data_IF_858325816315
#
_entry.id   IF_858325816315
#
_cell.length_a   1.000
_cell.length_b   1.000
_cell.length_c   1.000
_cell.angle_alpha   90.00
_cell.angle_beta   90.00
_cell.angle_gamma   90.00
#
_symmetry.space_group_name_H-M   'P 1'
#
loop_
_entity.id
_entity.type
_entity.pdbx_description
1 polymer ?
#
# COMPACT_ATOMS: atom_id res chain seq x y z
N UNK A 1 -4.76 30.31 4.02
CA UNK A 1 -5.05 30.07 5.45
C UNK A 1 -4.44 28.19 5.01
N UNK A 2 -4.13 27.20 6.00
CA UNK A 2 -3.90 26.23 6.05
C UNK A 2 -5.02 25.58 5.84
N UNK A 3 -5.62 24.40 5.10
CA UNK A 3 -6.55 23.62 5.12
C UNK A 3 -6.34 22.41 6.30
N UNK A 4 -7.34 22.31 7.09
CA UNK A 4 -7.07 20.89 8.16
C UNK A 4 -8.08 19.66 8.07
N UNK A 5 -7.61 18.86 8.07
CA UNK A 5 -6.72 18.05 8.47
C UNK A 5 -5.79 18.59 6.99
N UNK A 6 -4.66 18.26 8.17
CA UNK A 6 -3.13 18.48 6.53
C UNK A 6 -3.03 16.63 6.78
N UNK A 7 -2.40 16.09 5.62
CA UNK A 7 -2.06 14.41 5.05
C UNK A 7 -1.21 14.22 6.04
N UNK A 8 -1.49 13.00 6.42
CA UNK A 8 -0.35 12.16 7.66
C UNK A 8 0.17 11.78 6.87
N UNK A 9 1.31 10.49 7.19
CA UNK A 9 2.17 10.15 6.74
C UNK A 9 1.33 8.68 6.81
N UNK A 10 1.30 7.72 5.69
CA UNK A 10 1.24 6.74 5.97
C UNK A 10 1.67 5.63 6.31
N UNK A 11 0.71 4.51 7.33
CA UNK A 11 0.69 3.74 8.14
C UNK A 11 0.89 2.58 7.75
N UNK A 12 1.32 1.66 7.38
CA UNK A 12 1.65 0.49 6.56
C UNK A 12 1.24 -1.01 7.90
N UNK A 13 0.21 -1.49 7.74
CA UNK A 13 -0.11 -2.86 8.68
C UNK A 13 0.55 -3.72 8.37
N UNK A 14 1.77 -4.53 9.08
CA UNK A 14 2.49 -5.15 8.44
C UNK A 14 1.90 -6.84 8.05
N UNK A 15 0.77 -7.28 8.86
CA UNK A 15 -0.21 -8.42 9.10
C UNK A 15 -0.60 -8.07 7.17
N UNK A 16 -1.09 -7.37 7.13
CA UNK A 16 -1.78 -7.29 5.65
C UNK A 16 -0.59 -6.79 4.39
N UNK A 17 0.46 -5.90 4.53
CA UNK A 17 1.08 -6.03 3.51
C UNK A 17 2.07 -7.77 3.37
N UNK A 18 2.24 -8.17 4.12
CA UNK A 18 3.17 -9.52 4.28
C UNK A 18 2.07 -10.20 3.75
N UNK A 19 0.77 -10.69 3.43
CA UNK A 19 -0.14 -11.02 2.90
C UNK A 19 -0.08 -10.14 0.94
N UNK A 20 -0.07 -9.22 0.97
CA UNK A 20 -0.42 -8.55 -0.30
C UNK A 20 0.86 -8.80 -0.86
N UNK A 21 2.19 -8.93 -0.24
CA UNK A 21 3.74 -9.19 -0.75
C UNK A 21 3.52 -10.47 -1.40
N UNK A 22 3.03 -12.00 -0.59
CA UNK A 22 2.68 -13.14 -1.48
C UNK A 22 1.66 -13.53 -2.39
N UNK A 23 1.25 -12.44 -2.34
CA UNK A 23 0.26 -13.21 -3.18
C UNK A 23 0.35 -12.28 -4.77
N UNK A 24 1.15 -11.14 -4.13
CA UNK A 24 1.69 -10.82 -5.44
C UNK A 24 2.65 -11.21 -6.16
N UNK A 25 3.64 -11.82 -5.45
CA UNK A 25 4.79 -12.97 -5.89
C UNK A 25 4.16 -14.08 -6.71
N UNK A 26 3.03 -14.71 -6.16
CA UNK A 26 1.77 -15.70 -6.87
C UNK A 26 1.73 -15.47 -8.65
N UNK A 27 0.98 -14.07 -8.58
CA UNK A 27 1.31 -13.24 -9.73
C UNK A 27 2.72 -12.82 -10.51
N UNK A 28 3.50 -13.41 -10.07
CA UNK A 28 4.54 -12.92 -11.07
C UNK A 28 5.51 -11.74 -10.95
N UNK A 29 4.86 -10.98 -9.30
CA UNK A 29 5.39 -9.57 -9.21
C UNK A 29 6.12 -9.64 -7.60
N UNK A 30 7.15 -9.50 -8.03
CA UNK A 30 8.66 -9.16 -6.75
C UNK A 30 8.13 -7.33 -5.77
N UNK A 31 7.46 -7.45 -4.87
CA UNK A 31 7.26 -6.66 -3.99
C UNK A 31 9.10 -6.32 -3.23
N UNK A 32 9.78 -4.84 -3.78
CA UNK A 32 10.86 -4.50 -3.18
C UNK A 32 10.57 -3.72 -1.81
N UNK A 33 11.28 -3.97 -1.08
CA UNK A 33 11.87 -3.38 0.31
C UNK A 33 11.69 -1.27 -0.19
N UNK A 34 10.86 -0.96 1.23
CA UNK A 34 10.54 0.39 0.71
C UNK A 34 12.37 0.87 0.73
N UNK A 35 13.23 0.55 1.64
CA UNK A 35 14.36 1.14 1.70
C UNK A 35 15.62 0.96 0.71
N UNK A 36 15.01 0.46 -0.52
CA UNK A 36 15.46 0.28 -1.90
C UNK A 36 14.95 1.37 -3.04
N UNK A 37 13.67 1.66 -2.88
CA UNK A 37 12.89 2.05 -3.82
C UNK A 37 11.84 2.80 -3.18
N UNK A 38 11.95 3.57 -2.41
CA UNK A 38 10.83 4.69 -1.30
C UNK A 38 10.28 5.87 -2.52
N UNK A 39 9.40 4.95 -2.94
CA UNK A 39 8.32 6.59 -3.62
C UNK A 39 8.03 7.27 -2.40
N UNK A 40 8.28 8.64 -2.07
CA UNK A 40 7.59 9.05 -1.11
C UNK A 40 6.42 9.86 -1.90
N UNK A 41 5.40 10.22 -1.06
CA UNK A 41 4.17 10.92 -1.77
C UNK A 41 3.10 11.45 -1.04
N UNK A 42 2.85 12.45 -1.04
CA UNK A 42 1.15 12.96 -0.08
C UNK A 42 0.03 12.15 -0.85
N UNK A 43 -0.30 11.80 0.33
CA UNK A 43 -1.92 10.88 0.08
C UNK A 43 -2.88 10.84 1.24
N UNK A 44 -4.14 11.27 1.02
CA UNK A 44 -4.84 10.62 1.97
C UNK A 44 -5.35 9.39 2.49
N UNK A 45 -4.77 8.31 2.17
CA UNK A 45 -4.17 7.07 2.73
C UNK A 45 -3.51 7.06 3.59
N UNK A 46 -2.61 8.56 3.96
CA UNK A 46 -1.84 8.57 5.52
C UNK A 46 -2.68 9.15 6.50
N UNK A 47 -4.39 9.48 5.84
CA UNK A 47 -5.09 9.61 7.41
C UNK A 47 -6.01 8.98 6.98
N UNK A 48 -6.41 7.78 6.37
CA UNK A 48 -7.06 6.66 6.44
C UNK A 48 -6.40 5.95 7.43
N UNK A 49 -5.07 5.56 7.40
CA UNK A 49 -4.52 4.79 7.94
C UNK A 49 -4.05 5.33 9.54
N UNK A 50 -4.78 6.36 9.96
CA UNK A 50 -5.12 6.34 11.43
C UNK A 50 -6.70 5.82 11.60
N UNK A 51 -7.04 5.46 10.67
CA UNK A 51 -8.57 5.05 11.38
C UNK A 51 -8.78 3.60 11.34
N UNK A 52 -7.99 2.78 10.04
CA UNK A 52 -8.17 1.27 10.16
C UNK A 52 -6.51 0.58 9.91
N UNK A 53 -6.52 0.00 10.09
CA UNK A 53 -5.76 -0.93 9.38
C UNK A 53 -5.53 -0.86 7.75
N UNK A 54 -4.24 -0.43 7.63
CA UNK A 54 -4.01 -0.10 6.04
C UNK A 54 -2.91 -0.48 5.29
N UNK A 55 -2.71 -0.53 4.60
CA UNK A 55 -1.50 -0.82 3.47
C UNK A 55 -1.54 0.12 1.99
N UNK A 56 -0.26 0.94 1.71
CA UNK A 56 0.11 1.41 0.71
C UNK A 56 1.10 1.25 -0.42
N UNK A 57 1.21 -0.30 -0.99
CA UNK A 57 1.98 -0.59 -1.84
C UNK A 57 1.97 -0.10 -3.21
N UNK A 58 3.08 0.14 -4.23
CA UNK A 58 3.20 0.26 -5.26
C UNK A 58 3.55 -0.68 -6.11
N UNK A 59 2.81 -0.86 -7.50
CA UNK A 59 2.72 -1.43 -8.32
C UNK A 59 3.81 -0.86 -9.70
N UNK A 60 4.05 -1.16 -10.50
CA UNK A 60 5.15 -1.19 -11.63
C UNK A 60 4.06 -1.00 -12.68
N UNK A 61 3.78 -0.07 -13.69
CA UNK A 61 3.52 0.28 -14.61
C UNK A 61 4.09 0.98 -15.70
N UNK A 62 4.86 1.16 -15.19
CA UNK A 62 5.29 1.92 -16.55
C UNK A 62 7.57 1.84 -16.14
N UNK A 63 8.41 1.75 -17.21
CA UNK A 63 9.65 1.62 -17.46
C UNK A 63 10.37 2.11 -16.28
N UNK A 64 11.47 1.36 -15.87
CA UNK A 64 12.27 2.53 -14.70
C UNK A 64 13.00 3.63 -15.13
N UNK A 65 12.41 4.73 -14.32
CA UNK A 65 13.19 5.95 -14.39
C UNK A 65 12.11 6.71 -14.78
N UNK A 66 10.80 6.16 -15.43
CA UNK A 66 9.36 6.99 -15.28
C UNK A 66 9.35 7.62 -14.02
N UNK A 67 9.24 9.16 -14.29
CA UNK A 67 8.51 9.67 -13.24
C UNK A 67 7.21 9.85 -13.20
N UNK A 68 6.35 9.97 -11.94
CA UNK A 68 5.14 9.93 -11.78
C UNK A 68 4.97 11.48 -11.76
N UNK A 69 3.93 11.93 -12.59
CA UNK A 69 3.05 13.48 -13.15
C UNK A 69 4.14 14.21 -13.93
N UNK A 70 4.15 13.34 -15.19
CA UNK A 70 4.57 13.79 -16.42
C UNK A 70 3.57 13.14 -17.52
N UNK A 71 3.79 13.44 -18.49
CA UNK A 71 2.97 13.24 -19.85
C UNK A 71 3.70 12.33 -19.72
N UNK A 72 4.92 11.54 -19.92
CA UNK A 72 5.06 10.73 -20.54
C UNK A 72 5.13 9.02 -19.72
N UNK A 73 4.69 9.37 -18.02
CA UNK A 73 3.87 8.21 -17.26
C UNK A 73 2.62 8.54 -17.62
N UNK A 74 1.53 9.04 -18.04
CA UNK A 74 0.42 9.74 -18.93
C UNK A 74 0.23 8.57 -19.95
N UNK A 75 1.14 8.83 -20.85
CA UNK A 75 1.39 8.00 -21.49
C UNK A 75 1.10 6.07 -21.62
N UNK A 76 2.53 5.96 -20.44
CA UNK A 76 2.34 4.71 -20.39
C UNK A 76 0.97 3.89 -19.26
N UNK A 77 0.57 5.07 -18.71
CA UNK A 77 -0.55 4.80 -17.92
C UNK A 77 -1.69 4.29 -18.43
N UNK A 78 -2.07 4.58 -19.83
CA UNK A 78 -2.62 4.10 -20.69
C UNK A 78 -2.80 2.46 -21.36
N UNK A 79 -1.56 1.99 -21.10
CA UNK A 79 -0.80 1.05 -22.22
C UNK A 79 -1.26 -0.62 -21.48
N UNK A 80 -0.74 -2.08 -22.57
CA UNK A 80 -1.54 -3.02 -21.72
C UNK A 80 -0.26 -3.31 -20.95
N UNK A 81 0.69 -2.71 -20.81
CA UNK A 81 1.34 -2.76 -19.23
C UNK A 81 0.88 -2.57 -17.92
N UNK A 82 0.16 -1.39 -17.96
CA UNK A 82 -0.37 -0.48 -17.05
C UNK A 82 -1.77 -1.20 -16.68
N UNK A 83 -2.46 -1.59 -17.87
CA UNK A 83 -3.88 -2.74 -17.78
C UNK A 83 -3.74 -3.93 -16.68
N UNK A 84 -2.46 -4.67 -17.11
CA UNK A 84 -1.84 -5.60 -16.54
C UNK A 84 -1.45 -5.45 -14.76
N UNK A 85 -0.58 -4.17 -14.41
CA UNK A 85 -0.28 -3.72 -13.26
C UNK A 85 -2.05 -3.87 -12.73
N UNK A 86 -2.93 -2.84 -13.31
CA UNK A 86 -4.32 -2.93 -12.79
C UNK A 86 -4.98 -4.12 -12.03
N UNK A 87 -4.96 -4.95 -12.85
CA UNK A 87 -5.25 -7.11 -13.02
C UNK A 87 -4.56 -7.10 -11.90
N UNK A 88 -3.40 -7.22 -11.68
CA UNK A 88 -2.51 -7.95 -10.85
C UNK A 88 -2.66 -7.00 -9.39
N UNK A 89 -2.81 -6.17 -8.91
CA UNK A 89 -3.07 -5.16 -7.81
C UNK A 89 -4.41 -5.40 -7.54
N UNK A 90 -5.57 -5.64 -8.23
CA UNK A 90 -6.34 -6.05 -7.85
C UNK A 90 -6.49 -7.63 -7.27
N UNK A 91 -6.31 -8.75 -8.15
CA UNK A 91 -6.09 -9.96 -7.95
C UNK A 91 -5.25 -10.09 -6.36
N UNK A 92 -3.84 -9.27 -6.32
CA UNK A 92 -3.50 -9.33 -4.75
C UNK A 92 -4.25 -8.59 -3.54
N UNK A 93 -4.90 -7.99 -3.94
CA UNK A 93 -5.73 -7.33 -2.85
C UNK A 93 -7.13 -8.15 -2.73
N UNK A 94 -7.41 -8.59 -3.81
CA UNK A 94 -8.84 -9.82 -3.74
C UNK A 94 -8.09 -10.92 -2.70
N UNK A 95 -7.15 -11.35 -3.24
CA UNK A 95 -6.00 -12.30 -2.39
C UNK A 95 -6.29 -12.16 -0.75
N UNK A 96 -5.39 -11.36 -0.84
CA UNK A 96 -5.50 -10.44 0.84
C UNK A 96 -6.87 -10.64 1.40
N UNK A 97 -8.31 -10.10 0.61
CA UNK A 97 -8.93 -10.16 1.41
C UNK A 97 -9.80 -11.93 2.21
N UNK A 98 -9.79 -12.60 0.79
CA UNK A 98 -9.51 -14.08 0.92
C UNK A 98 -8.57 -14.48 2.21
N UNK A 99 -7.19 -14.25 2.86
CA UNK A 99 -6.51 -14.48 3.59
C UNK A 99 -7.33 -14.25 4.75
N UNK A 100 -7.76 -13.24 4.74
CA UNK A 100 -8.39 -12.35 6.21
C UNK A 100 -9.54 -12.96 6.75
N UNK A 101 -10.35 -13.42 5.25
CA UNK A 101 -11.58 -14.37 5.85
C UNK A 101 -10.92 -16.09 6.01
N UNK A 102 -10.21 -16.81 5.46
CA UNK A 102 -9.85 -17.82 5.86
C UNK A 102 -8.79 -18.53 6.93
N UNK A 103 -7.80 -17.29 7.31
CA UNK A 103 -6.98 -17.43 8.71
C UNK A 103 -7.34 -16.44 9.76
N UNK A 104 -8.39 -17.52 10.46
CA UNK A 104 -8.29 -16.90 12.04
C UNK A 104 -8.44 -15.74 12.73
N UNK A 105 -6.53 -15.89 12.47
CA UNK A 105 -5.69 -15.53 13.50
C UNK A 105 -5.83 -13.82 12.67
N UNK A 106 -5.75 -13.53 11.34
CA UNK A 106 -5.18 -12.53 10.81
C UNK A 106 -5.58 -11.18 11.20
N UNK A 107 -7.16 -10.87 10.83
CA UNK A 107 -8.08 -9.99 11.52
C UNK A 107 -7.26 -9.53 12.91
N UNK A 108 -7.10 -10.06 13.58
CA UNK A 108 -6.72 -10.05 14.92
C UNK A 108 -5.76 -9.32 15.31
N UNK A 109 -4.43 -10.50 14.79
CA UNK A 109 -3.37 -9.69 14.68
C UNK A 109 -3.01 -8.64 13.69
N UNK A 110 -3.82 -8.00 12.58
CA UNK A 110 -3.78 -6.97 12.28
C UNK A 110 -4.38 -5.91 13.24
N UNK A 111 -5.54 -5.86 13.96
CA UNK A 111 -6.26 -5.18 14.94
C UNK A 111 -4.70 -4.84 15.71
N UNK A 112 -4.55 -5.66 16.66
CA UNK A 112 -3.24 -5.52 17.59
C UNK A 112 -2.17 -4.53 17.18
N UNK A 113 -1.48 -5.13 16.09
CA UNK A 113 -0.42 -4.05 15.25
C UNK A 113 -0.82 -2.77 14.93
N UNK A 114 -2.00 -2.79 14.47
CA UNK A 114 -2.89 -1.45 14.61
C UNK A 114 -3.47 -0.64 15.57
N UNK A 115 -3.59 -1.01 16.54
CA UNK A 115 -3.56 -0.82 17.99
C UNK A 115 -1.91 -0.23 18.55
N UNK A 116 -0.75 -1.01 18.66
CA UNK A 116 0.17 -0.87 18.65
C UNK A 116 0.84 0.07 18.33
N UNK A 117 0.63 0.75 16.67
CA UNK A 117 1.17 1.24 16.15
C UNK A 117 0.58 3.27 16.70
N UNK A 118 -0.42 2.95 16.94
CA UNK A 118 -1.50 4.26 17.48
C UNK A 118 -0.86 5.02 19.01
N UNK A 119 -0.65 3.61 19.53
CA UNK A 119 -0.16 3.67 21.33
C UNK A 119 1.29 4.63 20.82
N UNK A 120 2.10 3.93 20.22
CA UNK A 120 3.53 4.98 20.04
C UNK A 120 3.72 6.01 20.16
N UNK A 121 2.97 6.44 19.34
CA UNK A 121 2.54 7.92 18.60
C UNK A 121 1.42 8.81 19.91
N UNK A 122 0.88 8.16 20.44
CA UNK A 122 -0.03 8.68 21.72
C UNK A 122 1.13 9.62 22.81
N UNK A 123 2.26 8.97 22.97
CA UNK A 123 3.13 9.55 23.61
C UNK A 123 3.63 10.61 23.28
N UNK A 124 3.59 12.06 23.10
CA UNK A 124 3.91 13.60 23.11
C UNK A 124 5.46 13.54 23.21
N UNK A 125 6.67 13.28 22.65
CA UNK A 125 7.80 14.01 22.46
C UNK A 125 7.89 15.57 22.88
#
# INVERSE_FOLDING_TARGET
QWIEPSYAEGLDNRAHLDRYTANAALLGRTVMPAVEHQVVGSTDMGNVSYVVPSIHPMIKSAPAGTAIHTEAFAGFAASAEADLAVLDGAKAMALTVVDCWTEGSLLATAREQFEHMLGVRAVPT
#
